data_IF_029638247640
#
_entry.id   IF_029638247640
#
_cell.length_a   1.000
_cell.length_b   1.000
_cell.length_c   1.000
_cell.angle_alpha   90.00
_cell.angle_beta   90.00
_cell.angle_gamma   90.00
#
_symmetry.space_group_name_H-M   'P 1'
#
loop_
_entity.id
_entity.type
_entity.pdbx_description
1 polymer ?
#
# COMPACT_ATOMS: atom_id res chain seq x y z
N UNK A 1 9.48 5.71 0.73
CA UNK A 1 8.19 5.05 1.38
C UNK A 1 7.57 5.86 1.98
N UNK A 2 5.83 6.43 1.32
CA UNK A 2 5.10 6.94 2.28
C UNK A 2 4.26 5.72 2.83
N UNK A 3 4.73 5.91 3.87
CA UNK A 3 3.20 4.89 4.54
C UNK A 3 2.08 5.24 4.56
N UNK A 4 1.08 4.70 4.08
CA UNK A 4 -0.51 4.99 4.08
C UNK A 4 -0.91 5.22 5.63
N UNK A 5 -1.42 5.82 5.92
CA UNK A 5 -2.20 5.69 7.81
C UNK A 5 -3.80 6.06 7.53
N UNK A 6 -4.37 5.49 8.39
CA UNK A 6 -5.97 5.61 8.47
C UNK A 6 -6.10 6.53 9.64
N UNK A 7 -6.93 7.56 9.12
CA UNK A 7 -7.25 8.93 10.32
C UNK A 7 -9.00 8.17 10.66
N UNK A 8 -8.75 7.74 11.96
CA UNK A 8 -10.16 7.33 12.47
C UNK A 8 -11.07 8.32 12.76
N UNK A 9 -10.38 9.19 13.57
CA UNK A 9 -10.65 10.62 14.53
C UNK A 9 -9.76 11.58 14.88
N UNK A 10 -10.53 12.74 14.84
CA UNK A 10 -10.06 13.85 15.66
C UNK A 10 -11.13 14.35 16.73
N UNK A 11 -9.99 15.04 17.48
CA UNK A 11 -11.20 15.49 18.86
C UNK A 11 -10.66 17.15 19.06
N UNK A 12 -11.63 17.81 18.89
CA UNK A 12 -11.33 19.26 19.35
C UNK A 12 -12.22 19.58 20.34
N UNK A 13 -11.54 20.73 20.91
CA UNK A 13 -12.25 21.60 22.41
C UNK A 13 -12.52 23.03 21.61
N UNK A 14 -13.06 23.40 22.54
CA UNK A 14 -13.69 24.79 22.93
C UNK A 14 -13.80 25.73 21.71
N UNK A 15 -15.06 25.34 20.93
CA UNK A 15 -15.41 25.68 19.74
C UNK A 15 -16.33 26.70 20.14
N UNK A 16 -16.21 27.68 19.80
CA UNK A 16 -17.03 29.11 19.83
C UNK A 16 -18.14 29.28 19.09
N UNK A 17 -19.17 29.46 19.70
CA UNK A 17 -20.70 29.02 18.90
C UNK A 17 -20.49 30.54 17.67
N UNK A 18 -20.93 30.10 16.43
CA UNK A 18 -20.79 30.95 14.95
C UNK A 18 -19.40 29.99 14.58
N UNK A 19 -18.23 29.80 15.33
CA UNK A 19 -16.99 29.34 14.71
C UNK A 19 -17.48 27.69 14.05
N UNK A 20 -17.41 27.33 12.81
CA UNK A 20 -17.33 25.88 12.70
C UNK A 20 -16.33 25.43 11.69
N UNK A 21 -15.29 24.75 12.74
CA UNK A 21 -13.96 24.43 11.59
C UNK A 21 -14.13 23.19 11.01
N UNK A 22 -13.13 23.47 9.81
CA UNK A 22 -13.66 22.53 8.53
C UNK A 22 -11.94 21.48 8.35
N UNK A 23 -12.51 20.49 8.54
CA UNK A 23 -11.35 19.25 8.03
C UNK A 23 -11.23 19.03 6.45
N UNK A 24 -10.15 18.95 5.90
CA UNK A 24 -9.99 18.80 4.32
C UNK A 24 -9.33 17.28 4.44
N UNK A 25 -9.43 16.23 4.47
CA UNK A 25 -8.81 15.34 4.19
C UNK A 25 -8.44 14.97 2.72
N UNK A 26 -6.87 14.47 2.27
CA UNK A 26 -6.84 14.09 1.15
C UNK A 26 -6.02 12.51 1.20
N UNK A 27 -6.36 11.84 -0.22
CA UNK A 27 -6.01 10.76 -0.11
C UNK A 27 -5.16 10.48 -1.02
N UNK A 28 -4.31 8.82 -1.54
CA UNK A 28 -3.58 8.80 -2.18
C UNK A 28 -3.86 8.84 -3.49
N UNK A 29 -5.55 8.68 -4.01
CA UNK A 29 -6.25 8.41 -5.01
C UNK A 29 -6.10 9.90 -5.58
N UNK A 30 -6.17 10.92 -4.94
CA UNK A 30 -6.26 12.43 -5.48
C UNK A 30 -7.68 12.69 -4.78
N UNK A 31 -8.58 11.85 -4.63
CA UNK A 31 -9.91 12.61 -3.52
C UNK A 31 -9.32 13.38 -2.51
N UNK A 32 -10.85 14.10 -2.22
CA UNK A 32 -10.82 14.47 -0.68
C UNK A 32 -12.00 14.91 -0.24
N UNK A 33 -12.17 14.78 1.30
CA UNK A 33 -13.63 14.63 1.80
C UNK A 33 -13.28 15.98 2.59
N UNK A 34 -14.45 16.45 3.17
CA UNK A 34 -14.47 17.57 4.01
C UNK A 34 -15.81 17.29 4.86
N UNK A 35 -15.40 17.83 6.06
CA UNK A 35 -16.27 17.51 7.34
C UNK A 35 -16.08 18.65 8.08
N UNK A 36 -17.25 19.23 8.70
CA UNK A 36 -17.38 20.33 9.07
C UNK A 36 -17.46 19.99 10.62
N UNK A 37 -17.14 20.40 11.71
CA UNK A 37 -16.98 20.67 12.84
C UNK A 37 -18.17 21.42 13.51
N UNK A 38 -19.07 20.98 14.68
CA UNK A 38 -20.22 21.63 15.38
C UNK A 38 -19.65 22.78 16.25
N UNK A 39 -20.09 23.54 16.46
CA UNK A 39 -19.83 24.03 18.00
C UNK A 39 -19.89 23.91 19.15
N UNK A 40 -19.37 23.81 19.71
CA UNK A 40 -19.48 23.22 21.06
C UNK A 40 -20.22 23.65 22.30
N UNK A 41 -19.30 25.51 22.07
CA UNK A 41 -19.14 26.15 23.45
C UNK A 41 -17.85 26.10 24.35
N UNK A 42 -17.67 26.82 25.43
CA UNK A 42 -16.91 26.69 26.27
C UNK A 42 -16.54 25.64 26.85
N UNK A 43 -15.32 24.53 27.28
CA UNK A 43 -15.25 23.37 28.06
C UNK A 43 -16.04 21.67 26.90
N UNK A 44 -16.33 22.88 25.47
CA UNK A 44 -16.69 21.02 25.19
C UNK A 44 -16.22 20.69 23.93
N UNK A 45 -16.69 19.37 23.79
CA UNK A 45 -15.60 18.28 23.18
C UNK A 45 -16.49 17.52 22.23
N UNK A 46 -15.79 17.73 20.66
CA UNK A 46 -16.36 16.96 20.05
C UNK A 46 -15.48 16.04 19.04
N UNK A 47 -16.11 14.93 18.95
CA UNK A 47 -15.01 13.86 17.85
C UNK A 47 -15.74 13.79 16.99
N UNK A 48 -15.16 13.94 15.59
CA UNK A 48 -15.09 13.77 14.33
C UNK A 48 -14.71 12.41 13.75
N UNK A 49 -15.49 11.52 13.57
CA UNK A 49 -15.62 9.98 13.25
C UNK A 49 -14.76 10.19 11.61
N UNK A 50 -13.78 9.69 11.18
CA UNK A 50 -13.51 10.16 9.80
C UNK A 50 -13.22 8.79 9.14
N UNK A 51 -12.61 7.53 9.87
CA UNK A 51 -12.33 6.39 9.54
C UNK A 51 -12.38 5.91 7.33
N UNK A 52 -10.92 6.96 7.46
CA UNK A 52 -10.58 6.79 5.75
C UNK A 52 -9.20 6.42 6.21
N UNK A 53 -8.84 5.58 5.06
CA UNK A 53 -7.20 4.72 4.64
C UNK A 53 -6.57 5.68 3.66
N UNK A 54 -5.48 5.31 3.44
CA UNK A 54 -4.99 5.88 2.63
C UNK A 54 -5.05 7.39 2.19
N UNK A 55 -4.67 7.92 3.78
CA UNK A 55 -4.81 9.63 4.15
C UNK A 55 -3.14 9.71 3.97
N UNK A 56 -3.16 10.66 2.39
CA UNK A 56 -1.56 11.17 2.16
C UNK A 56 -1.45 12.90 3.77
N UNK A 57 -2.40 13.56 3.37
CA UNK A 57 -2.71 14.48 4.75
C UNK A 57 -4.05 15.02 4.92
N UNK A 58 -3.73 16.13 5.80
CA UNK A 58 -4.91 16.43 6.43
C UNK A 58 -4.91 17.53 7.07
N UNK A 59 -6.02 18.50 6.41
CA UNK A 59 -5.87 19.87 7.41
C UNK A 59 -7.18 20.32 7.89
N UNK A 60 -7.08 21.49 9.22
CA UNK A 60 -8.08 22.01 10.12
C UNK A 60 -7.70 23.52 9.75
N UNK A 61 -9.31 23.53 9.53
CA UNK A 61 -9.43 25.43 9.47
C UNK A 61 -10.32 25.98 11.08
N UNK A 62 -9.68 26.58 11.11
CA UNK A 62 -10.49 27.40 12.52
C UNK A 62 -10.83 28.76 11.73
N UNK A 63 -12.08 29.02 12.09
CA UNK A 63 -12.72 30.60 11.56
C UNK A 63 -12.89 31.19 12.69
N UNK A 64 -12.26 31.42 14.26
CA UNK A 64 -12.27 31.85 15.88
C UNK A 64 -11.41 31.55 16.52
N UNK A 65 -11.72 31.13 17.74
CA UNK A 65 -10.70 30.26 18.80
C UNK A 65 -11.29 28.78 19.03
N UNK A 66 -10.65 28.02 19.25
CA UNK A 66 -10.69 26.45 19.56
C UNK A 66 -9.65 25.73 19.10
N UNK A 67 -9.54 24.55 19.70
CA UNK A 67 -8.06 23.96 19.52
C UNK A 67 -8.40 22.43 19.22
N UNK A 68 -7.49 21.25 19.20
CA UNK A 68 -7.29 20.24 18.80
C UNK A 68 -6.49 19.42 20.12
N UNK A 69 -7.29 18.79 20.71
CA UNK A 69 -7.32 18.02 22.08
C UNK A 69 -6.79 16.53 21.41
N UNK A 70 -6.65 16.23 20.49
CA UNK A 70 -6.23 14.66 19.94
C UNK A 70 -6.66 14.31 18.60
N UNK A 71 -5.76 13.09 18.36
CA UNK A 71 -6.11 13.14 16.97
C UNK A 71 -6.07 11.25 17.27
N UNK A 72 -6.51 10.20 16.58
CA UNK A 72 -6.82 8.68 16.54
C UNK A 72 -6.48 8.30 14.96
N UNK A 73 -5.48 7.45 15.01
CA UNK A 73 -4.41 7.14 13.79
C UNK A 73 -4.27 5.65 13.96
N UNK A 74 -4.56 4.76 12.74
CA UNK A 74 -4.18 3.43 12.79
C UNK A 74 -3.63 3.25 11.19
N UNK A 75 -2.11 2.21 12.13
CA UNK A 75 -1.23 1.79 10.81
C UNK A 75 -2.01 1.01 9.71
N UNK A 76 -2.08 1.36 8.78
CA UNK A 76 -2.46 0.12 7.70
C UNK A 76 -1.53 -0.47 7.64
N UNK A 77 -2.45 -1.47 7.71
CA UNK A 77 -1.93 -3.10 7.72
C UNK A 77 -2.06 -3.78 6.16
N UNK A 78 -1.41 -3.06 5.36
CA UNK A 78 -0.71 -3.72 4.27
C UNK A 78 -0.72 -5.66 4.60
N UNK A 79 -1.87 -6.25 3.98
CA UNK A 79 -2.05 -7.87 4.36
C UNK A 79 -0.74 -8.25 3.41
N UNK A 80 0.03 -9.31 4.02
CA UNK A 80 1.50 -9.36 3.36
C UNK A 80 0.86 -10.03 2.12
N UNK A 81 1.60 -9.45 0.90
CA UNK A 81 1.47 -9.71 -0.32
C UNK A 81 1.97 -11.41 -0.34
N UNK A 82 1.37 -12.32 -0.19
CA UNK A 82 1.39 -13.70 -1.28
C UNK A 82 2.72 -14.04 -2.07
N UNK A 83 3.19 -14.16 -1.57
CA UNK A 83 5.20 -14.69 -1.71
C UNK A 83 4.72 -15.43 -3.46
N UNK A 84 5.15 -14.90 -4.92
CA UNK A 84 5.50 -15.84 -5.76
C UNK A 84 5.81 -16.89 -5.56
N UNK A 85 4.87 -18.24 -5.83
CA UNK A 85 5.31 -19.28 -5.84
C UNK A 85 5.93 -19.99 -7.29
N UNK A 86 7.17 -19.51 -7.20
CA UNK A 86 8.18 -20.09 -8.45
C UNK A 86 8.07 -21.65 -8.18
N UNK A 87 7.15 -22.08 -8.20
CA UNK A 87 7.90 -23.90 -8.84
C UNK A 87 9.20 -23.72 -10.03
N UNK A 88 9.81 -25.03 -9.17
CA UNK A 88 11.59 -25.20 -9.80
C UNK A 88 10.98 -25.63 -11.20
N UNK A 89 11.84 -25.38 -12.89
CA UNK A 89 11.82 -25.87 -13.89
C UNK A 89 11.62 -27.69 -13.96
N UNK A 90 10.90 -27.97 -14.52
CA UNK A 90 11.41 -29.88 -15.60
C UNK A 90 12.52 -29.15 -16.11
N UNK A 91 13.53 -30.31 -15.62
CA UNK A 91 14.94 -30.67 -16.17
C UNK A 91 15.47 -30.03 -17.45
N UNK A 92 16.28 -30.33 -18.28
CA UNK A 92 17.05 -30.46 -19.85
C UNK A 92 17.38 -32.07 -19.69
N UNK A 93 16.33 -32.63 -20.81
CA UNK A 93 16.62 -34.27 -21.03
C UNK A 93 17.39 -34.26 -22.62
N UNK A 94 18.65 -34.19 -21.87
CA UNK A 94 19.87 -34.16 -22.82
C UNK A 94 19.80 -36.20 -23.21
N UNK A 95 19.52 -36.52 -24.09
CA UNK A 95 20.27 -37.81 -24.55
C UNK A 95 21.03 -37.68 -25.69
N UNK A 96 22.73 -37.78 -25.54
CA UNK A 96 23.09 -38.05 -27.07
C UNK A 96 22.53 -39.11 -27.61
N UNK A 97 22.08 -39.04 -28.44
CA UNK A 97 21.98 -40.37 -29.52
C UNK A 97 23.03 -39.72 -31.28
N UNK A 98 24.18 -39.92 -30.90
CA UNK A 98 24.90 -40.84 -32.39
C UNK A 98 25.69 -41.28 -32.03
N UNK A 99 25.68 -42.62 -32.42
CA UNK A 99 26.93 -43.39 -32.53
C UNK A 99 27.22 -43.19 -33.88
N UNK A 100 28.47 -43.07 -34.60
CA UNK A 100 28.93 -42.82 -36.17
C UNK A 100 28.82 -44.03 -36.91
N UNK A 101 28.34 -44.34 -37.86
CA UNK A 101 27.88 -45.64 -38.85
C UNK A 101 29.38 -45.34 -39.47
N UNK A 102 29.28 -47.00 -39.65
CA UNK A 102 30.78 -47.24 -39.99
C UNK A 102 30.93 -46.97 -41.89
N UNK A 103 32.59 -47.23 -41.95
CA UNK A 103 32.95 -47.96 -43.39
C UNK A 103 34.23 -47.93 -43.32
N UNK A 104 35.15 -48.37 -43.87
CA UNK A 104 35.42 -49.83 -44.52
C UNK A 104 37.32 -50.08 -44.33
N UNK A 105 37.75 -51.27 -44.43
CA UNK A 105 38.82 -51.81 -44.59
C UNK A 105 38.64 -53.32 -45.93
N UNK A 106 38.86 -52.56 -46.84
CA UNK A 106 39.76 -53.33 -48.23
C UNK A 106 41.08 -53.57 -47.74
N UNK A 107 40.78 -55.22 -48.42
CA UNK A 107 42.08 -55.69 -48.23
C UNK A 107 43.46 -55.12 -49.39
N UNK A 108 44.44 -55.73 -48.77
CA UNK A 108 45.39 -56.30 -49.82
C UNK A 108 46.05 -57.62 -49.13
N UNK A 109 46.33 -58.83 -49.67
CA UNK A 109 47.26 -59.86 -49.19
C UNK A 109 47.98 -60.07 -50.88
N UNK A 110 49.38 -59.30 -50.60
CA UNK A 110 50.16 -60.11 -51.94
C UNK A 110 50.85 -61.06 -51.07
N UNK A 111 51.06 -62.06 -52.15
CA UNK A 111 52.35 -62.88 -51.57
C UNK A 111 53.07 -63.21 -52.98
N UNK A 112 54.31 -63.45 -53.07
CA UNK A 112 54.71 -63.90 -54.06
C UNK A 112 54.87 -64.59 -55.72
#
# INVERSE_FOLDING_TARGET
>A
FSKTVDLESVTSLDIDEGSTPEITVSYGNGQEAFYKLQATGDNGVFTQMINKSDVQWFQIKFYGSGSVSGFKWAECVTAPTKAPVKTPSKAPTNAPTKAPVRAPTKAPTKAP
#
